data_IF_456063169901
#
_entry.id   IF_456063169901
#
_cell.length_a   1.000
_cell.length_b   1.000
_cell.length_c   1.000
_cell.angle_alpha   90.00
_cell.angle_beta   90.00
_cell.angle_gamma   90.00
#
_symmetry.space_group_name_H-M   'P 1'
#
loop_
_entity.id
_entity.type
_entity.pdbx_description
1 polymer ?
#
# COMPACT_ATOMS: atom_id res chain seq x y z
N UNK A 1 9.79 -8.75 6.86
CA UNK A 1 8.79 -7.78 6.77
C UNK A 1 9.15 -7.00 5.44
N UNK A 2 7.84 -6.32 5.01
CA UNK A 2 7.72 -6.15 3.19
C UNK A 2 7.98 -4.64 3.54
N UNK A 3 8.91 -3.66 2.76
CA UNK A 3 8.71 -2.54 2.67
C UNK A 3 8.23 -2.08 1.34
N UNK A 4 7.17 -1.10 1.13
CA UNK A 4 6.37 -0.45 -0.10
C UNK A 4 5.62 0.37 0.02
N UNK A 5 5.73 1.26 -0.76
CA UNK A 5 4.62 2.94 -1.19
C UNK A 5 3.38 2.45 -0.82
N UNK A 6 3.13 1.11 -0.25
CA UNK A 6 1.50 0.87 0.30
C UNK A 6 0.81 -0.17 -1.12
N UNK A 7 -0.15 -0.33 -0.86
CA UNK A 7 -0.58 -1.01 -2.19
C UNK A 7 -0.62 -0.74 -3.89
N UNK A 8 -0.54 -1.63 -4.58
CA UNK A 8 -0.88 -0.71 -6.18
C UNK A 8 -1.57 0.12 -6.14
N UNK A 9 -1.72 1.65 -6.68
CA UNK A 9 -2.62 2.44 -6.88
C UNK A 9 -3.97 1.99 -7.17
N UNK A 10 -4.40 0.99 -8.56
CA UNK A 10 -5.32 0.02 -8.83
C UNK A 10 -5.94 -0.76 -8.27
N UNK A 11 -5.44 -1.15 -6.74
CA UNK A 11 -6.59 -1.93 -5.57
C UNK A 11 -7.22 -1.22 -4.97
N UNK A 12 -8.43 -2.02 -4.38
CA UNK A 12 -9.16 -1.57 -3.48
C UNK A 12 -8.19 -1.73 -2.15
N UNK A 13 -7.90 -0.47 -1.50
CA UNK A 13 -6.89 -0.11 -0.46
C UNK A 13 -7.64 -0.21 1.08
N UNK A 14 -9.38 -0.14 1.08
CA UNK A 14 -9.77 -0.42 1.91
C UNK A 14 -10.23 -2.17 2.31
N UNK A 15 -10.43 -2.59 1.02
CA UNK A 15 -10.58 -3.94 1.30
C UNK A 15 -9.15 -4.18 1.67
N UNK A 16 -7.99 -4.11 1.09
CA UNK A 16 -6.68 -4.46 1.56
C UNK A 16 -6.55 -4.16 3.17
N UNK A 17 -6.55 -3.44 3.71
CA UNK A 17 -6.61 -3.03 4.74
C UNK A 17 -7.83 -4.04 5.75
N UNK A 18 -8.67 -3.98 5.58
CA UNK A 18 -9.14 -5.24 5.93
C UNK A 18 -8.84 -6.52 6.18
N UNK A 19 -8.50 -7.04 4.69
CA UNK A 19 -8.05 -8.19 4.25
C UNK A 19 -6.61 -8.47 6.02
N UNK A 20 -5.76 -7.41 5.73
CA UNK A 20 -4.36 -7.45 6.37
C UNK A 20 -4.76 -7.46 7.75
N UNK A 21 -6.34 -6.51 8.61
CA UNK A 21 -6.27 -6.72 9.59
C UNK A 21 -6.85 -8.38 10.16
N UNK A 22 -7.27 -8.60 9.05
CA UNK A 22 -7.94 -10.05 9.29
C UNK A 22 -7.03 -10.82 9.43
N UNK A 23 -6.05 -10.64 8.74
CA UNK A 23 -4.56 -11.64 9.02
C UNK A 23 -3.94 -11.41 9.96
N UNK A 24 -4.25 -10.65 10.70
CA UNK A 24 -3.16 -10.20 11.90
C UNK A 24 -1.81 -9.81 11.46
N UNK A 25 -1.76 -9.12 9.82
CA UNK A 25 -0.42 -8.63 9.43
C UNK A 25 -0.46 -7.15 10.13
N UNK A 26 0.54 -6.23 10.59
CA UNK A 26 0.18 -5.08 10.87
C UNK A 26 1.17 -3.96 9.75
N UNK A 27 0.28 -3.27 9.38
CA UNK A 27 0.68 -1.90 8.27
C UNK A 27 1.21 -0.61 9.07
N UNK A 28 2.55 -0.52 9.41
CA UNK A 28 3.33 0.24 9.81
C UNK A 28 3.57 1.63 8.88
N UNK A 29 3.04 2.91 8.87
CA UNK A 29 3.24 4.14 8.62
C UNK A 29 4.81 4.61 8.59
N UNK A 30 5.29 4.69 7.76
CA UNK A 30 6.88 5.40 7.94
C UNK A 30 6.51 7.12 7.95
N UNK A 31 7.00 7.63 9.31
CA UNK A 31 6.65 9.12 9.13
C UNK A 31 5.55 9.90 8.69
N UNK A 32 4.27 8.98 8.81
CA UNK A 32 2.99 9.13 8.13
C UNK A 32 2.14 7.90 9.00
N UNK A 33 0.82 8.56 9.50
CA UNK A 33 -0.55 8.36 9.70
C UNK A 33 -1.36 7.27 8.80
N UNK A 34 -1.00 7.45 7.57
CA UNK A 34 -2.05 7.26 6.55
C UNK A 34 -1.58 6.50 5.24
N UNK A 35 -2.04 5.20 4.79
CA UNK A 35 -1.43 3.93 3.87
C UNK A 35 -1.22 4.91 2.83
N UNK A 36 -0.32 5.29 2.28
CA UNK A 36 0.19 5.80 0.92
C UNK A 36 -0.10 5.08 -0.52
N UNK A 37 -0.52 5.42 -1.46
CA UNK A 37 -1.16 4.84 -2.49
C UNK A 37 -0.59 4.63 -3.48
N UNK A 38 0.44 4.04 -3.37
CA UNK A 38 1.58 4.32 -4.32
C UNK A 38 1.92 5.48 -5.30
N UNK A 39 1.48 5.89 -5.88
CA UNK A 39 2.20 7.00 -6.62
C UNK A 39 1.24 8.27 -5.96
N UNK A 40 0.84 8.51 -4.69
CA UNK A 40 0.20 9.66 -3.81
C UNK A 40 0.65 9.07 -2.67
N UNK A 41 1.22 10.09 -2.16
CA UNK A 41 1.85 9.77 -0.77
C UNK A 41 0.45 9.66 0.56
N UNK A 42 -0.66 9.99 0.42
CA UNK A 42 -1.99 10.37 0.65
C UNK A 42 -2.77 8.94 0.46
N UNK A 43 -3.80 9.07 1.30
CA UNK A 43 -5.38 8.31 1.00
C UNK A 43 -5.90 8.07 2.42
N UNK A 44 -7.43 7.92 2.54
CA UNK A 44 -8.01 8.09 3.55
C UNK A 44 -8.36 7.48 4.47
N UNK A 45 -7.27 5.82 4.05
CA UNK A 45 -7.08 4.91 4.68
C UNK A 45 -6.09 5.29 6.17
N UNK A 46 -6.35 5.29 7.52
CA UNK A 46 -5.37 5.21 8.22
C UNK A 46 -4.12 3.98 8.58
N UNK A 47 -3.18 3.57 8.49
CA UNK A 47 -2.56 2.89 9.14
C UNK A 47 -2.48 2.45 10.63
N UNK A 48 -1.84 0.83 11.03
CA UNK A 48 -2.27 0.53 12.34
C UNK A 48 -1.60 1.58 13.39
N UNK A 49 -0.53 1.56 12.96
CA UNK A 49 0.55 2.83 14.00
C UNK A 49 1.82 3.54 12.91
N UNK A 50 2.35 4.69 13.44
CA UNK A 50 3.26 5.16 12.81
C UNK A 50 4.88 4.75 13.07
N UNK A 51 5.36 5.08 12.52
CA UNK A 51 7.05 4.81 13.44
C UNK A 51 7.47 5.97 12.49
N UNK A 52 8.39 6.90 13.26
CA UNK A 52 9.13 8.08 12.60
C UNK A 52 10.73 7.62 12.46
N UNK A 53 10.98 6.71 12.83
CA UNK A 53 12.63 6.32 12.78
C UNK A 53 12.54 4.65 12.38
N UNK A 54 14.26 3.93 12.00
CA UNK A 54 13.91 2.85 11.96
C UNK A 54 14.32 1.65 12.64
N UNK A 55 14.58 2.43 13.92
CA UNK A 55 14.86 2.11 14.78
C UNK A 55 13.45 1.02 16.05
N UNK A 56 12.68 2.17 15.84
CA UNK A 56 11.10 1.58 16.28
C UNK A 56 10.74 0.26 15.61
N UNK A 57 10.95 1.05 14.20
CA UNK A 57 10.20 -0.60 13.70
C UNK A 57 10.94 -1.98 13.64
N UNK A 58 12.02 -1.59 13.62
CA UNK A 58 12.91 -3.00 13.79
C UNK A 58 12.83 -3.17 15.86
N UNK A 59 12.75 -2.75 16.45
CA UNK A 59 12.49 -3.30 17.92
C UNK A 59 10.64 -3.95 17.83
N UNK A 60 9.64 -3.24 16.70
CA UNK A 60 8.43 -3.70 17.03
C UNK A 60 8.40 -4.99 16.33
N UNK A 61 9.32 -5.32 15.16
CA UNK A 61 9.58 -6.77 14.91
C UNK A 61 9.80 -7.59 15.19
N UNK A 62 11.36 -7.20 15.63
CA UNK A 62 11.59 -8.11 16.91
C UNK A 62 10.32 -8.51 18.16
N UNK A 63 9.63 -7.92 18.53
CA UNK A 63 8.78 -8.10 20.03
C UNK A 63 7.42 -8.55 19.56
N UNK A 64 7.18 -8.46 17.81
CA UNK A 64 6.76 -9.38 17.52
C UNK A 64 6.68 -10.86 17.38
N UNK A 65 8.14 -11.01 17.09
CA UNK A 65 7.95 -12.63 16.64
C UNK A 65 9.07 -12.81 18.14
N UNK A 66 8.73 -12.54 18.92
CA UNK A 66 9.55 -12.91 20.52
C UNK A 66 8.47 -13.33 21.20
N UNK A 67 7.37 -12.78 21.05
CA UNK A 67 6.05 -13.02 20.72
C UNK A 67 5.24 -14.45 20.29
N UNK A 68 6.29 -14.86 19.36
CA UNK A 68 5.88 -15.87 18.64
C UNK A 68 4.72 -15.32 17.46
N UNK A 69 4.58 -14.57 17.42
CA UNK A 69 3.57 -14.13 16.79
C UNK A 69 3.92 -14.32 15.42
N UNK A 70 3.66 -15.37 14.40
CA UNK A 70 4.16 -15.53 13.26
C UNK A 70 3.32 -14.27 11.88
N UNK A 71 4.15 -14.63 10.92
CA UNK A 71 4.09 -14.03 9.81
C UNK A 71 4.78 -12.18 9.50
N UNK A 72 4.83 -11.90 8.65
CA UNK A 72 5.17 -10.71 8.24
C UNK A 72 4.44 -9.19 8.90
N UNK A 73 4.75 -7.80 8.71
CA UNK A 73 4.66 -6.78 8.56
C UNK A 73 4.91 -5.57 7.21
N UNK A 74 3.74 -5.08 7.00
CA UNK A 74 3.67 -4.07 5.67
C UNK A 74 4.28 -3.27 6.33
N UNK A 75 5.47 -2.30 5.84
CA UNK A 75 6.22 -0.90 6.41
C UNK A 75 5.73 -0.51 4.92
N UNK A 76 4.52 0.77 5.06
CA UNK A 76 4.24 1.66 4.27
C UNK A 76 4.93 2.99 4.45
N UNK A 77 5.90 3.00 3.04
CA UNK A 77 6.59 4.37 3.06
C UNK A 77 6.29 5.04 2.29
N UNK A 78 5.92 6.08 2.17
CA UNK A 78 5.06 7.40 1.24
C UNK A 78 6.37 7.71 -0.16
N UNK A 79 5.38 7.46 -1.12
CA UNK A 79 7.24 8.05 -2.33
C UNK A 79 8.06 9.45 -1.48
N UNK A 80 8.91 10.47 -2.20
CA UNK A 80 9.33 11.41 -2.06
C UNK A 80 8.27 12.32 -3.12
N UNK A 81 8.16 13.88 -2.01
CA UNK A 81 7.52 14.55 -2.44
C UNK A 81 7.62 14.94 -3.67
N UNK A 82 8.99 14.80 -4.32
CA UNK A 82 9.85 15.51 -5.76
C UNK A 82 9.19 14.48 -6.53
N UNK A 83 8.58 13.15 -6.25
CA UNK A 83 8.03 12.52 -7.47
C UNK A 83 6.39 11.65 -7.08
N UNK A 84 5.77 12.53 -6.32
CA UNK A 84 4.77 12.40 -5.96
C UNK A 84 3.76 12.91 -7.75
N UNK A 85 3.30 11.89 -7.96
CA UNK A 85 1.86 12.78 -9.25
C UNK A 85 0.55 13.58 -7.96
N UNK A 86 0.17 14.49 -9.15
CA UNK A 86 -1.15 14.83 -8.81
C UNK A 86 -2.28 13.95 -8.45
N UNK A 87 -2.93 13.73 -7.61
CA UNK A 87 -4.11 12.92 -7.32
C UNK A 87 -4.95 12.51 -7.72
N UNK A 88 -5.43 14.31 -8.84
CA UNK A 88 -7.33 14.22 -9.47
C UNK A 88 -6.30 13.03 -11.03
N UNK A 89 -5.22 13.56 -11.60
CA UNK A 89 -4.58 13.22 -12.82
C UNK A 89 -4.20 11.50 -12.84
N UNK A 90 -3.69 10.90 -11.48
CA UNK A 90 -3.50 9.57 -11.72
C UNK A 90 -4.52 8.96 -11.07
N UNK A 91 -5.53 9.33 -10.39
CA UNK A 91 -7.11 8.49 -10.53
C UNK A 91 -7.45 8.58 -11.65
N UNK A 92 -7.73 9.75 -12.31
CA UNK A 92 -8.38 9.36 -14.12
C UNK A 92 -7.27 8.11 -15.02
N UNK A 93 -6.28 8.63 -14.71
CA UNK A 93 -5.59 7.05 -15.38
C UNK A 93 -5.74 5.89 -15.12
N UNK A 94 -5.78 5.94 -13.73
CA UNK A 94 -6.30 4.24 -12.84
C UNK A 94 -7.63 4.47 -13.03
N UNK A 95 -8.87 4.98 -13.71
CA UNK A 95 -10.30 4.67 -13.83
C UNK A 95 -9.90 4.28 -15.57
N UNK A 96 -9.35 5.21 -16.05
CA UNK A 96 -9.59 4.89 -17.64
C UNK A 96 -9.16 3.64 -17.59
N UNK A 97 -7.77 2.95 -16.85
CA UNK A 97 -6.76 2.07 -17.21
C UNK A 97 -8.00 0.79 -16.95
N UNK A 98 -8.50 0.95 -15.69
CA UNK A 98 -9.75 -0.41 -15.41
C UNK A 98 -10.47 -0.49 -15.85
N UNK A 99 -11.09 0.31 -16.75
CA UNK A 99 -12.31 0.41 -17.84
C UNK A 99 -11.71 -0.20 -18.79
N UNK A 100 -10.91 0.22 -19.29
CA UNK A 100 -10.31 -0.11 -20.30
C UNK A 100 -9.78 -2.00 -20.59
N UNK A 101 -9.34 -2.14 -18.90
CA UNK A 101 -9.31 -3.54 -18.89
C UNK A 101 -10.45 -4.19 -18.96
N UNK A 102 -11.63 -3.78 -18.37
CA UNK A 102 -12.74 -4.38 -18.52
C UNK A 102 -13.25 -4.12 -19.75
N UNK A 103 -13.19 -3.56 -20.53
CA UNK A 103 -13.85 -3.46 -21.95
C UNK A 103 -13.30 -4.61 -22.76
N UNK A 104 -11.61 -4.98 -22.37
CA UNK A 104 -10.93 -5.66 -23.27
C UNK A 104 -11.08 -7.24 -22.51
N UNK A 105 -12.00 -7.36 -21.24
CA UNK A 105 -12.05 -8.65 -20.69
C UNK A 105 -10.05 -9.42 -20.22
N UNK A 106 -9.54 -8.51 -19.66
CA UNK A 106 -8.12 -8.57 -19.52
C UNK A 106 -8.34 -8.77 -17.95
N UNK A 107 -7.95 -10.49 -17.05
CA UNK A 107 -8.63 -10.92 -15.68
C UNK A 107 -7.03 -11.13 -15.03
N UNK A 108 -7.15 -11.66 -13.89
CA UNK A 108 -6.32 -12.37 -13.34
C UNK A 108 -5.24 -11.17 -13.30
N UNK A 109 -4.34 -12.43 -13.69
CA UNK A 109 -2.78 -12.02 -13.55
C UNK A 109 -2.06 -10.98 -14.76
N UNK A 110 -3.33 -10.96 -15.65
CA UNK A 110 -2.64 -9.68 -16.55
C UNK A 110 -3.24 -8.56 -16.62
N UNK A 111 -4.20 -8.45 -15.48
CA UNK A 111 -4.70 -7.32 -15.29
C UNK A 111 -3.09 -6.22 -14.77
N UNK A 112 -2.42 -6.74 -13.66
CA UNK A 112 -1.24 -5.66 -13.57
C UNK A 112 -0.33 -5.21 -14.17
N UNK A 113 0.24 -5.88 -14.83
CA UNK A 113 0.72 -5.58 -16.66
C UNK A 113 0.52 -4.56 -16.91
N UNK A 114 -1.26 -4.65 -17.57
CA UNK A 114 -1.87 -4.23 -18.46
C UNK A 114 -2.31 -2.54 -17.92
N UNK A 115 -2.68 -2.61 -16.41
CA UNK A 115 -2.51 -1.14 -16.02
C UNK A 115 -1.45 -0.38 -15.61
N UNK A 116 -0.17 -0.99 -15.45
CA UNK A 116 1.13 -0.19 -15.41
C UNK A 116 1.89 -0.34 -16.80
N UNK A 117 1.34 -0.70 -17.93
CA UNK A 117 2.09 -0.78 -19.20
C UNK A 117 1.82 0.79 -20.16
N UNK A 118 0.55 1.31 -19.61
CA UNK A 118 0.07 2.58 -19.57
C UNK A 118 0.10 3.51 -18.89
#
# INVERSE_FOLDING_TARGET
AVICAGAKSILDLGLTMEYLETKGVPVIGYQTNVLPAFYTRTSPYPVNFRADDVETIAATLKTKWDLNLKGGAVIANPISEEHEMDEQTIRSVIETALRQADENDIKGKDVTPFLLGK
#
